data_IF_890906596541
#
_entry.id   IF_890906596541
#
_cell.length_a   1.000
_cell.length_b   1.000
_cell.length_c   1.000
_cell.angle_alpha   90.00
_cell.angle_beta   90.00
_cell.angle_gamma   90.00
#
_symmetry.space_group_name_H-M   'P 1'
#
loop_
_entity.id
_entity.type
_entity.pdbx_description
1 polymer ?
#
# COMPACT_ATOMS: atom_id res chain seq x y z
N UNK A 1 12.25 11.45 -13.52
CA UNK A 1 13.05 11.37 -11.82
C UNK A 1 12.73 9.36 -11.80
N UNK A 2 13.19 8.95 -10.73
CA UNK A 2 13.09 8.11 -10.08
C UNK A 2 12.34 7.53 -9.02
N UNK A 3 11.72 6.72 -8.78
CA UNK A 3 11.07 6.35 -7.69
C UNK A 3 11.93 7.26 -6.25
N UNK A 4 13.10 6.58 -6.12
CA UNK A 4 13.91 7.27 -5.18
C UNK A 4 14.22 8.57 -4.94
N UNK A 5 14.11 9.56 -5.93
CA UNK A 5 13.84 10.86 -6.00
C UNK A 5 12.44 11.77 -5.10
N UNK A 6 11.27 10.78 -5.18
CA UNK A 6 10.34 11.27 -4.55
C UNK A 6 10.50 11.49 -2.85
N UNK A 7 9.90 12.86 -2.28
CA UNK A 7 9.95 13.09 -1.22
C UNK A 7 8.98 12.30 -0.48
N UNK A 8 9.06 11.80 1.11
CA UNK A 8 7.96 11.35 1.97
C UNK A 8 8.14 10.92 2.99
N UNK A 9 7.17 11.70 4.02
CA UNK A 9 7.41 11.98 5.33
C UNK A 9 7.34 10.17 5.84
N UNK A 10 8.05 9.71 6.94
CA UNK A 10 7.34 9.11 8.07
C UNK A 10 6.52 9.08 9.14
N UNK A 11 5.92 8.00 9.13
CA UNK A 11 4.61 8.17 9.56
C UNK A 11 4.83 8.70 11.08
N UNK A 12 5.29 9.14 11.85
CA UNK A 12 5.65 9.97 12.91
C UNK A 12 6.26 10.80 12.69
N UNK A 13 6.32 11.37 11.66
CA UNK A 13 6.57 13.16 10.93
C UNK A 13 8.16 12.94 10.88
N UNK A 14 8.69 13.84 9.71
CA UNK A 14 10.14 13.90 9.18
C UNK A 14 10.42 13.09 8.05
N UNK A 15 11.87 13.25 7.55
CA UNK A 15 11.81 12.93 6.08
C UNK A 15 11.84 11.39 5.83
N UNK A 16 11.23 10.70 5.22
CA UNK A 16 11.41 9.17 4.71
C UNK A 16 11.70 9.05 3.80
N UNK A 17 12.44 10.35 2.98
CA UNK A 17 13.17 10.11 1.61
C UNK A 17 13.53 8.67 1.36
N UNK A 18 13.12 8.01 -0.11
CA UNK A 18 13.16 7.04 -0.92
C UNK A 18 14.72 6.79 -1.45
N UNK A 19 15.76 7.79 -1.52
CA UNK A 19 16.77 7.63 -1.80
C UNK A 19 17.89 6.47 -1.06
N UNK A 20 17.54 6.18 0.37
CA UNK A 20 18.28 5.48 1.43
C UNK A 20 17.97 3.96 0.47
N UNK A 21 17.21 3.80 -0.22
CA UNK A 21 16.94 2.55 -0.30
C UNK A 21 17.61 2.07 -1.95
N UNK A 22 18.47 2.84 -2.48
CA UNK A 22 19.24 2.87 -3.66
C UNK A 22 20.25 1.54 -3.17
N UNK A 23 19.69 0.87 -4.59
CA UNK A 23 20.96 -0.27 -4.64
C UNK A 23 20.11 -1.71 -3.92
N UNK A 24 18.85 -1.57 -2.83
CA UNK A 24 17.90 -2.30 -2.56
C UNK A 24 16.83 -2.96 -3.17
N UNK A 25 16.46 -4.15 -3.15
CA UNK A 25 15.20 -4.52 -3.49
C UNK A 25 13.75 -3.90 -2.38
N UNK A 26 12.91 -2.67 -3.52
CA UNK A 26 12.10 -1.86 -2.05
C UNK A 26 10.79 -2.69 -2.63
N UNK A 27 9.50 -3.63 -1.86
CA UNK A 27 8.67 -3.89 -1.59
C UNK A 27 7.87 -2.72 -1.19
N UNK A 28 7.03 -1.74 -1.95
CA UNK A 28 6.27 -0.59 -1.99
C UNK A 28 4.36 -1.23 -1.82
N UNK A 29 3.90 -1.27 -0.07
CA UNK A 29 2.85 -1.63 -0.34
C UNK A 29 1.28 -0.77 0.38
N UNK A 30 0.40 -0.41 -0.34
CA UNK A 30 -0.40 0.74 0.51
C UNK A 30 -1.01 -0.38 1.33
N UNK A 31 -1.13 0.04 2.48
CA UNK A 31 -1.42 -0.70 3.88
C UNK A 31 -2.55 0.08 4.37
N UNK A 32 -3.69 -0.97 5.26
CA UNK A 32 -4.77 -0.39 6.18
C UNK A 32 -4.99 -1.40 7.24
N UNK A 33 -5.39 -0.78 8.31
CA UNK A 33 -5.35 -1.39 10.17
C UNK A 33 -6.90 -1.75 9.87
N UNK A 34 -7.86 -1.60 9.24
CA UNK A 34 -9.25 -2.16 9.31
C UNK A 34 -9.61 -3.08 7.76
N UNK A 35 -8.31 -3.50 7.43
CA UNK A 35 -9.18 -4.25 6.23
C UNK A 35 -9.09 -5.76 6.51
N UNK A 36 -9.95 -6.55 5.52
CA UNK A 36 -10.19 -7.55 5.69
C UNK A 36 -8.61 -8.27 5.68
N UNK A 37 -7.94 -7.68 4.60
CA UNK A 37 -6.73 -8.46 4.80
C UNK A 37 -5.58 -7.88 4.95
N UNK A 38 -5.89 -6.94 6.39
CA UNK A 38 -4.53 -7.01 7.74
C UNK A 38 -3.77 -7.86 8.05
N UNK A 39 -4.52 -9.07 8.28
CA UNK A 39 -3.55 -10.44 8.39
C UNK A 39 -2.35 -10.12 7.38
N UNK A 40 -1.91 -9.76 6.11
CA UNK A 40 -1.49 -9.64 5.81
C UNK A 40 0.20 -8.81 5.93
N UNK A 41 -0.15 -8.26 7.27
CA UNK A 41 1.14 -7.73 7.79
C UNK A 41 2.00 -8.56 8.42
N UNK A 42 1.27 -10.01 8.65
CA UNK A 42 2.68 -11.03 9.47
C UNK A 42 3.40 -11.31 8.02
N UNK A 43 2.83 -11.59 6.81
CA UNK A 43 3.64 -12.20 6.17
C UNK A 43 4.41 -11.33 5.74
N UNK A 44 4.40 -9.69 5.46
CA UNK A 44 5.44 -8.67 4.91
C UNK A 44 6.36 -8.22 6.15
N UNK A 45 5.81 -8.72 7.49
CA UNK A 45 6.95 -8.41 8.89
C UNK A 45 7.60 -9.78 8.29
N UNK A 46 7.47 -11.41 8.30
CA UNK A 46 8.35 -12.58 7.93
C UNK A 46 9.10 -12.21 7.17
N UNK A 47 8.58 -11.61 5.51
CA UNK A 47 9.34 -11.05 4.15
C UNK A 47 10.46 -10.19 4.29
N UNK A 48 10.19 -9.35 5.37
CA UNK A 48 10.83 -8.01 5.49
C UNK A 48 12.11 -8.54 6.53
N UNK A 49 11.83 -9.78 7.40
CA UNK A 49 13.12 -10.56 8.23
C UNK A 49 13.94 -11.46 7.68
N UNK A 50 13.15 -12.28 6.46
CA UNK A 50 14.04 -13.82 6.20
C UNK A 50 14.89 -12.82 4.75
N UNK A 51 14.42 -11.95 4.18
CA UNK A 51 15.26 -11.20 3.50
C UNK A 51 15.77 -9.63 3.12
N UNK A 52 15.81 -9.52 4.80
CA UNK A 52 16.67 -7.99 5.07
C UNK A 52 17.95 -7.98 4.90
N UNK A 53 18.76 -9.07 5.54
CA UNK A 53 19.68 -9.39 5.14
C UNK A 53 20.57 -9.36 3.33
N UNK A 54 19.74 -10.07 2.78
CA UNK A 54 20.07 -9.89 1.24
C UNK A 54 19.29 -8.85 0.53
N UNK A 55 18.92 -7.68 1.12
CA UNK A 55 18.64 -6.25 0.71
C UNK A 55 17.29 -6.04 0.47
N UNK A 56 16.51 -6.56 0.92
CA UNK A 56 14.77 -6.68 1.00
C UNK A 56 14.47 -5.56 1.81
N UNK A 57 13.70 -4.17 1.21
CA UNK A 57 12.82 -3.79 2.30
C UNK A 57 11.44 -3.77 2.23
N UNK A 58 10.96 -4.34 2.93
CA UNK A 58 9.17 -3.84 2.98
C UNK A 58 9.07 -2.33 3.23
N UNK A 59 8.17 -1.58 2.93
CA UNK A 59 7.54 -0.34 2.97
C UNK A 59 6.54 0.03 2.84
N UNK A 60 5.53 0.30 4.39
CA UNK A 60 4.08 0.40 3.96
C UNK A 60 3.72 2.05 4.13
N UNK A 61 3.03 1.40 3.25
CA UNK A 61 2.11 3.18 3.12
C UNK A 61 0.62 2.71 3.10
N UNK A 62 0.33 3.95 4.78
CA UNK A 62 -0.99 3.83 4.80
C UNK A 62 -1.57 4.80 3.51
N UNK A 63 -3.16 4.15 3.56
CA UNK A 63 -3.71 4.69 2.43
C UNK A 63 -5.43 4.40 3.15
N UNK A 64 -6.37 5.80 3.30
CA UNK A 64 -7.61 5.81 3.39
C UNK A 64 -8.88 5.51 2.20
N UNK A 65 -8.42 5.92 1.11
CA UNK A 65 -8.93 5.61 -0.09
C UNK A 65 -10.01 4.09 -0.59
N UNK A 66 -9.47 3.34 0.36
CA UNK A 66 -10.10 1.93 -0.05
C UNK A 66 -11.00 1.51 1.14
N UNK A 67 -12.55 2.32 0.90
CA UNK A 67 -13.74 2.00 1.67
C UNK A 67 -13.07 2.56 3.39
N UNK A 68 -12.37 3.98 3.35
CA UNK A 68 -12.38 3.90 4.79
C UNK A 68 -11.89 3.81 5.86
N UNK A 69 -10.57 2.18 5.24
CA UNK A 69 -10.13 1.38 6.11
C UNK A 69 -8.93 1.88 6.70
N UNK A 70 -8.60 3.10 6.51
CA UNK A 70 -7.01 4.12 6.99
C UNK A 70 -8.09 5.10 7.97
N UNK A 71 -9.12 5.03 9.14
CA UNK A 71 -8.94 6.45 9.44
C UNK A 71 -8.29 7.19 10.68
N UNK A 72 -7.37 6.18 10.80
CA UNK A 72 -6.49 6.86 12.32
C UNK A 72 -5.64 7.55 12.12
N UNK A 73 -5.00 8.69 13.45
CA UNK A 73 -3.72 9.38 12.94
C UNK A 73 -2.70 8.32 12.53
N UNK A 74 -1.67 9.18 12.43
CA UNK A 74 -0.30 8.80 12.58
C UNK A 74 0.15 8.14 13.87
N UNK A 75 -0.06 8.19 14.93
CA UNK A 75 -0.03 7.63 16.35
C UNK A 75 -0.55 6.15 16.31
N UNK A 76 -2.26 6.40 15.84
CA UNK A 76 -2.71 5.27 15.95
C UNK A 76 -2.70 4.25 14.99
N UNK A 77 -2.19 4.39 13.80
CA UNK A 77 -2.08 3.35 12.61
C UNK A 77 -0.46 3.09 13.40
N UNK A 78 0.69 3.61 14.10
CA UNK A 78 1.88 3.37 14.45
C UNK A 78 1.54 2.12 15.45
N UNK A 79 0.80 2.54 15.98
CA UNK A 79 0.51 1.31 17.29
C UNK A 79 -0.28 0.28 17.21
N UNK A 80 -1.23 0.47 15.90
CA UNK A 80 -2.00 -0.99 15.60
C UNK A 80 -1.38 -1.73 14.72
N UNK A 81 -0.05 -1.31 13.72
CA UNK A 81 1.01 -2.14 13.17
C UNK A 81 1.99 -2.87 14.26
N UNK A 82 2.37 -1.88 15.64
CA UNK A 82 3.17 -2.36 16.71
C UNK A 82 2.62 -3.52 17.21
N UNK A 83 1.46 -3.07 18.01
CA UNK A 83 1.16 -4.16 19.16
C UNK A 83 0.35 -5.13 18.42
N UNK A 84 -0.43 -5.32 17.39
CA UNK A 84 -1.27 -6.53 16.41
C UNK A 84 -0.10 -7.31 15.87
N UNK A 85 0.95 -6.89 15.25
CA UNK A 85 1.66 -7.24 14.42
C UNK A 85 3.31 -7.28 14.29
N UNK A 86 3.47 -6.35 15.59
CA UNK A 86 5.20 -6.32 15.72
C UNK A 86 5.93 -5.59 14.37
N UNK A 87 5.13 -4.92 13.59
CA UNK A 87 5.75 -4.35 12.24
C UNK A 87 6.96 -3.82 12.36
N UNK A 88 7.95 -4.24 12.47
CA UNK A 88 9.30 -3.11 12.19
C UNK A 88 9.86 -2.55 10.97
N UNK A 89 9.08 -2.96 9.85
CA UNK A 89 9.23 -2.32 8.81
C UNK A 89 8.74 -0.84 8.28
N UNK A 90 9.43 -0.14 7.88
CA UNK A 90 9.13 1.43 7.89
C UNK A 90 7.99 1.70 7.30
N UNK A 91 7.28 2.73 7.86
CA UNK A 91 5.82 3.33 7.46
C UNK A 91 6.16 4.47 7.35
N UNK A 92 5.33 5.48 6.00
CA UNK A 92 5.51 6.58 5.64
C UNK A 92 4.24 7.39 6.53
N UNK A 93 4.05 8.68 6.16
CA UNK A 93 3.26 9.39 6.37
C UNK A 93 1.62 8.81 5.67
N UNK A 94 0.53 8.82 5.84
CA UNK A 94 -0.74 8.31 5.19
C UNK A 94 -0.93 9.28 3.74
N UNK A 95 -0.61 9.21 2.53
CA UNK A 95 -1.25 9.31 1.48
C UNK A 95 -2.39 8.64 0.91
N UNK A 96 -2.58 10.05 -0.24
CA UNK A 96 -3.30 9.25 -1.48
C UNK A 96 -3.07 9.01 -2.32
N UNK A 97 -3.09 7.51 -2.68
CA UNK A 97 -2.74 6.90 -4.00
C UNK A 97 -3.67 7.21 -5.62
N UNK A 98 -5.27 7.18 -5.20
CA UNK A 98 -5.41 7.89 -6.30
C UNK A 98 -6.00 8.89 -6.83
N UNK A 99 -7.06 9.39 -7.73
CA UNK A 99 -7.23 10.56 -7.57
C UNK A 99 -6.52 11.59 -8.28
N UNK A 100 -6.81 12.80 -8.28
CA UNK A 100 -6.16 14.56 -8.98
C UNK A 100 -5.42 14.83 -7.67
N UNK A 101 -4.99 14.17 -6.30
CA UNK A 101 -4.54 14.38 -4.78
C UNK A 101 -3.52 13.38 -4.77
N UNK A 102 -3.47 12.33 -5.58
CA UNK A 102 -2.39 11.16 -5.97
C UNK A 102 -1.33 11.52 -5.79
N UNK A 103 0.00 11.12 -4.57
CA UNK A 103 0.83 11.64 -4.42
C UNK A 103 2.03 11.11 -5.73
N UNK A 104 3.27 11.50 -5.79
CA UNK A 104 4.29 11.63 -6.42
C UNK A 104 4.82 10.08 -6.98
N UNK A 105 4.76 9.38 -5.56
CA UNK A 105 5.26 7.92 -5.25
C UNK A 105 4.58 6.83 -6.29
N UNK A 106 3.23 7.19 -6.18
CA UNK A 106 2.13 6.36 -6.88
C UNK A 106 1.97 7.07 -7.92
N UNK A 107 2.14 8.28 -8.84
CA UNK A 107 2.32 9.00 -10.20
C UNK A 107 3.34 7.83 -10.68
N UNK A 108 4.19 8.02 -10.39
CA UNK A 108 5.16 7.09 -11.29
C UNK A 108 5.20 5.73 -10.85
N UNK A 109 4.89 4.44 -9.77
CA UNK A 109 4.43 3.34 -9.68
C UNK A 109 3.36 3.14 -10.62
N UNK A 110 2.29 3.62 -10.94
CA UNK A 110 1.22 2.76 -11.27
C UNK A 110 1.41 2.95 -12.95
N UNK A 111 1.90 3.82 -14.06
CA UNK A 111 1.92 3.55 -15.31
C UNK A 111 2.78 2.05 -15.68
N UNK A 112 3.91 1.51 -14.28
CA UNK A 112 5.22 0.88 -15.20
C UNK A 112 3.77 -0.74 -14.87
N UNK A 113 4.06 -1.27 -16.33
CA UNK A 113 3.15 -2.68 -16.86
C UNK A 113 3.90 -3.84 -15.77
N UNK A 114 3.01 -4.22 -15.23
CA UNK A 114 3.16 -5.41 -14.61
C UNK A 114 4.37 -6.50 -15.69
N UNK A 115 5.35 -6.73 -15.26
CA UNK A 115 5.85 -7.43 -15.98
C UNK A 115 5.05 -8.66 -16.02
N UNK A 116 4.97 -9.38 -17.10
CA UNK A 116 3.88 -10.41 -17.87
C UNK A 116 4.67 -11.72 -16.78
N UNK A 117 4.13 -11.95 -16.19
CA UNK A 117 4.37 -13.25 -14.99
C UNK A 117 3.93 -14.39 -16.01
N UNK A 118 4.66 -15.42 -15.60
CA UNK A 118 3.80 -17.04 -16.55
C UNK A 118 2.43 -16.87 -15.93
N UNK A 119 1.72 -17.33 -16.80
CA UNK A 119 0.55 -17.52 -16.77
C UNK A 119 0.32 -18.65 -15.39
N UNK A 120 -0.11 -18.20 -14.45
CA UNK A 120 -0.46 -19.51 -13.40
C UNK A 120 -2.06 -19.80 -13.94
N UNK A 121 -1.65 -21.54 -14.44
CA UNK A 121 -2.99 -22.09 -14.96
C UNK A 121 -3.82 -22.07 -14.01
N UNK A 122 -5.01 -21.40 -14.38
CA UNK A 122 -6.14 -21.02 -13.98
C UNK A 122 -6.89 -19.90 -14.87
N UNK A 123 -7.54 -20.94 -16.07
CA UNK A 123 -8.38 -19.74 -17.09
C UNK A 123 -9.42 -18.69 -16.46
N UNK A 124 -9.10 -17.56 -17.32
CA UNK A 124 -10.10 -16.39 -17.10
C UNK A 124 -9.31 -15.17 -17.28
N UNK A 125 -9.30 -15.32 -19.00
CA UNK A 125 -8.81 -14.03 -19.21
C UNK A 125 -9.56 -12.34 -19.18
N UNK A 126 -9.33 -11.42 -18.30
CA UNK A 126 -9.82 -10.55 -17.74
C UNK A 126 -8.89 -9.31 -17.62
N UNK A 127 -8.75 -8.75 -18.12
CA UNK A 127 -8.26 -7.54 -18.03
C UNK A 127 -8.99 -6.26 -17.07
N UNK A 128 -8.78 -6.73 -15.42
CA UNK A 128 -8.91 -5.67 -15.00
C UNK A 128 -8.13 -4.54 -14.72
N UNK A 129 -9.00 -3.70 -15.54
CA UNK A 129 -8.71 -2.24 -14.90
C UNK A 129 -9.07 -2.01 -13.68
N UNK A 130 -8.15 -1.45 -12.52
CA UNK A 130 -8.77 -1.05 -11.80
C UNK A 130 -9.11 0.19 -11.13
N UNK A 131 -10.53 0.73 -11.42
CA UNK A 131 -11.44 1.32 -11.20
C UNK A 131 -12.02 1.00 -10.43
N UNK A 132 -11.33 2.47 -8.86
CA UNK A 132 -12.75 2.39 -7.41
C UNK A 132 -14.03 2.60 -7.85
N UNK A 133 -14.78 1.31 -7.89
CA UNK A 133 -16.34 1.51 -8.32
C UNK A 133 -16.47 2.35 -6.99
N UNK A 134 -16.93 3.87 -7.13
CA UNK A 134 -18.11 4.35 -6.77
C UNK A 134 -19.14 3.83 -6.15
N UNK A 135 -19.74 3.74 -4.82
CA UNK A 135 -20.77 2.80 -4.40
C UNK A 135 -22.26 4.10 -5.34
N UNK A 136 -22.77 3.29 -6.29
CA UNK A 136 -24.17 4.06 -6.49
C UNK A 136 -25.12 3.63 -6.02
N UNK A 137 -26.06 4.01 -4.45
CA UNK A 137 -27.15 3.64 -4.21
C UNK A 137 -27.80 3.41 -4.95
N UNK A 138 -28.21 2.20 -4.49
CA UNK A 138 -29.87 1.55 -5.73
C UNK A 138 -31.08 1.89 -5.44
N UNK A 139 -31.74 2.80 -5.98
CA UNK A 139 -33.47 3.27 -5.62
C UNK A 139 -34.39 1.81 -5.86
N UNK A 140 -35.34 1.76 -4.79
CA UNK A 140 -36.01 1.06 -3.89
C UNK A 140 -36.84 0.26 -5.37
N UNK A 141 -37.17 -1.16 -5.30
CA UNK A 141 -38.55 -1.79 -5.59
C UNK A 141 -39.39 -1.45 -4.82
N UNK A 142 -40.71 -0.89 -5.26
CA UNK A 142 -41.78 -1.44 -4.26
C UNK A 142 -42.73 -2.91 -4.71
N UNK A 143 -42.64 -3.08 -3.22
CA UNK A 143 -43.30 -4.25 -3.08
C UNK A 143 -44.76 -4.68 -3.64
N UNK A 144 -45.60 -5.17 -4.12
CA UNK A 144 -46.62 -5.95 -4.74
C UNK A 144 -47.34 -6.32 -3.63
#
# INVERSE_FOLDING_TARGET
MTVFDVQIDALAGGPAGLGRYRGRALLVVNVASRCGLTPQYAGLQALHEEYADRGLVVLGVPCNQFAGQEPGTADEIGEFCQVNYGVTFPLTEKIDVNGPARHPLYAELVPTPTPRGTPATSGGTSRSSWSPRTARSRPGSPRR
#
